data_IF_615463955566
#
_entry.id   IF_615463955566
#
_cell.length_a   1.000
_cell.length_b   1.000
_cell.length_c   1.000
_cell.angle_alpha   90.00
_cell.angle_beta   90.00
_cell.angle_gamma   90.00
#
_symmetry.space_group_name_H-M   'P 1'
#
loop_
_entity.id
_entity.type
_entity.pdbx_description
1 polymer ?
#
# COMPACT_ATOMS: atom_id res chain seq x y z
N UNK A 1 -7.93 -16.22 20.41
CA UNK A 1 -7.54 -15.31 19.96
C UNK A 1 -7.12 -14.00 20.54
N UNK A 2 -8.63 -13.65 20.88
CA UNK A 2 -8.99 -12.59 21.91
C UNK A 2 -8.06 -12.26 23.24
N UNK A 3 -8.24 -13.79 23.91
CA UNK A 3 -7.43 -13.79 25.46
C UNK A 3 -6.17 -13.91 25.29
N UNK A 4 -5.62 -13.92 24.64
CA UNK A 4 -3.96 -14.22 24.08
C UNK A 4 -3.64 -12.88 24.00
N UNK A 5 -4.25 -11.71 23.23
CA UNK A 5 -3.90 -10.41 23.22
C UNK A 5 -4.31 -9.54 24.45
N UNK A 6 -5.20 -10.23 25.33
CA UNK A 6 -5.45 -9.60 26.45
C UNK A 6 -4.16 -9.11 27.42
N UNK A 7 -3.47 -11.02 27.34
CA UNK A 7 -2.42 -11.01 28.04
C UNK A 7 -1.21 -10.37 27.82
N UNK A 8 -0.86 -10.01 26.09
CA UNK A 8 0.13 -9.03 25.31
C UNK A 8 0.24 -7.55 26.27
N UNK A 9 -0.74 -7.06 26.45
CA UNK A 9 -1.11 -5.66 26.64
C UNK A 9 -1.13 -5.38 28.15
N UNK A 10 -0.98 -6.50 28.95
CA UNK A 10 -0.48 -6.42 30.71
C UNK A 10 -1.75 -5.24 31.12
N UNK A 11 -3.25 -5.43 31.23
CA UNK A 11 -4.42 -4.55 31.12
C UNK A 11 -4.63 -5.61 32.46
N UNK A 12 -5.78 -5.11 33.55
CA UNK A 12 -6.27 -5.81 34.07
C UNK A 12 -7.73 -5.87 33.39
N UNK A 13 -8.80 -7.06 33.65
CA UNK A 13 -10.00 -7.03 32.95
C UNK A 13 -10.84 -5.99 33.22
N UNK A 14 -10.94 -5.57 33.90
CA UNK A 14 -12.03 -4.45 34.51
C UNK A 14 -11.25 -3.28 33.83
N UNK A 15 -10.11 -2.89 32.80
CA UNK A 15 -10.34 -1.94 31.55
C UNK A 15 -10.63 -2.68 30.25
N UNK A 16 -10.38 -3.68 30.65
CA UNK A 16 -11.19 -4.03 28.94
C UNK A 16 -12.58 -3.95 28.90
N UNK A 17 -13.25 -4.13 29.58
CA UNK A 17 -14.95 -3.77 30.11
C UNK A 17 -15.30 -2.65 29.74
N UNK A 18 -14.21 -1.30 30.05
CA UNK A 18 -14.14 0.16 29.68
C UNK A 18 -14.44 0.00 27.76
N UNK A 19 -13.56 -0.79 27.38
CA UNK A 19 -13.22 -0.77 25.74
C UNK A 19 -13.84 -1.52 25.38
N UNK A 20 -14.73 -2.33 25.58
CA UNK A 20 -16.09 -3.31 24.59
C UNK A 20 -15.99 -2.83 23.18
N UNK A 21 -16.67 -1.65 23.38
CA UNK A 21 -16.84 -0.90 21.70
C UNK A 21 -15.49 -1.04 21.06
N UNK A 22 -14.67 0.26 21.62
CA UNK A 22 -13.43 0.39 20.76
C UNK A 22 -12.60 -1.24 20.22
N UNK A 23 -12.33 -1.99 21.60
CA UNK A 23 -11.95 -3.12 21.05
C UNK A 23 -12.69 -3.99 20.16
N UNK A 24 -13.93 -4.06 19.90
CA UNK A 24 -14.44 -4.89 19.11
C UNK A 24 -14.77 -4.21 17.40
N UNK A 25 -14.84 -2.87 17.85
CA UNK A 25 -14.63 -2.08 15.96
C UNK A 25 -12.92 -2.44 15.87
N UNK A 26 -12.04 -2.40 16.88
CA UNK A 26 -10.66 -2.69 16.34
C UNK A 26 -10.54 -4.44 15.85
N UNK A 27 -11.17 -5.04 16.01
CA UNK A 27 -11.53 -6.51 15.70
C UNK A 27 -12.18 -6.73 14.54
N UNK A 28 -13.02 -5.49 14.10
CA UNK A 28 -13.77 -5.49 13.09
C UNK A 28 -12.60 -5.01 11.87
N UNK A 29 -11.68 -3.71 12.47
CA UNK A 29 -11.24 -3.38 11.55
C UNK A 29 -9.97 -4.34 11.20
N UNK A 30 -9.53 -5.13 12.16
CA UNK A 30 -8.31 -6.10 11.57
C UNK A 30 -8.74 -7.20 10.15
N UNK A 31 -9.85 -7.40 10.05
CA UNK A 31 -10.77 -8.16 8.85
C UNK A 31 -10.98 -7.12 7.67
N UNK A 32 -10.23 -5.91 7.80
CA UNK A 32 -11.03 -4.89 6.34
C UNK A 32 -9.33 -4.79 6.01
N UNK A 33 -9.74 -4.10 4.44
CA UNK A 33 -8.58 -3.81 4.01
C UNK A 33 -8.50 -2.65 3.22
N UNK A 34 -7.62 -2.30 3.24
CA UNK A 34 -7.09 -0.98 2.37
C UNK A 34 -7.94 0.15 3.12
N UNK A 35 -8.54 1.21 2.11
CA UNK A 35 -8.88 2.33 2.69
C UNK A 35 -9.71 2.06 3.62
N UNK A 36 -10.94 0.93 3.70
CA UNK A 36 -11.87 1.14 4.64
C UNK A 36 -11.08 0.33 5.68
N UNK A 37 -10.02 0.21 5.85
CA UNK A 37 -9.35 -0.26 7.18
C UNK A 37 -8.80 1.37 7.63
N UNK A 38 -8.48 2.20 6.68
CA UNK A 38 -8.24 2.99 7.74
C UNK A 38 -9.05 4.12 7.92
N UNK A 39 -10.29 4.28 7.41
CA UNK A 39 -10.97 5.22 7.90
C UNK A 39 -12.04 4.50 9.43
N UNK A 40 -11.97 3.21 9.14
CA UNK A 40 -12.55 2.25 10.44
C UNK A 40 -11.65 2.78 11.49
N UNK A 41 -10.04 2.51 11.40
CA UNK A 41 -9.48 2.64 12.73
C UNK A 41 -9.20 4.41 12.85
N UNK A 42 -9.79 5.36 12.01
CA UNK A 42 -9.63 6.67 12.28
C UNK A 42 -10.85 6.83 13.14
N UNK A 43 -12.03 6.43 12.79
CA UNK A 43 -13.66 6.05 13.61
C UNK A 43 -13.23 5.80 14.88
N UNK A 44 -12.36 4.45 15.49
CA UNK A 44 -11.74 3.90 16.72
C UNK A 44 -11.12 4.93 17.41
N UNK A 45 -9.99 5.42 16.73
CA UNK A 45 -9.03 6.44 16.93
C UNK A 45 -9.67 7.92 17.87
N UNK A 46 -10.44 7.68 17.39
CA UNK A 46 -11.45 9.21 17.71
C UNK A 46 -12.65 9.16 18.81
N UNK A 47 -12.61 8.22 19.22
CA UNK A 47 -13.69 7.56 20.47
C UNK A 47 -13.15 7.20 20.95
N UNK A 48 -11.80 6.38 21.71
CA UNK A 48 -10.57 6.58 22.13
C UNK A 48 -10.17 7.59 22.88
N UNK A 49 -10.36 8.38 22.05
CA UNK A 49 -10.02 9.85 22.29
C UNK A 49 -10.93 10.97 23.19
N UNK A 50 -11.81 9.77 23.65
CA UNK A 50 -12.56 10.41 24.97
C UNK A 50 -12.46 9.76 26.02
N UNK A 51 -11.65 8.77 25.88
CA UNK A 51 -11.43 7.90 27.40
C UNK A 51 -10.52 8.98 28.66
N UNK A 52 -11.00 9.44 29.71
CA UNK A 52 -10.42 9.66 30.51
C UNK A 52 -8.94 9.03 31.02
N UNK A 53 -8.87 8.09 30.80
CA UNK A 53 -7.22 7.32 31.38
C UNK A 53 -6.33 7.45 30.04
N UNK A 54 -5.67 8.18 30.31
CA UNK A 54 -4.40 8.42 29.42
C UNK A 54 -3.90 7.39 29.29
N UNK A 55 -3.19 6.43 29.85
CA UNK A 55 -2.23 5.45 29.73
C UNK A 55 -3.11 4.56 28.99
N UNK A 56 -4.38 4.19 28.72
CA UNK A 56 -5.44 3.33 28.11
C UNK A 56 -4.97 3.73 26.78
N UNK A 57 -5.17 4.78 26.53
CA UNK A 57 -5.34 5.96 25.38
C UNK A 57 -4.36 5.56 24.51
N UNK A 58 -2.89 5.72 25.40
CA UNK A 58 -1.70 6.17 25.15
C UNK A 58 -1.14 4.68 24.37
N UNK A 59 -1.82 3.28 24.94
CA UNK A 59 -1.14 2.28 24.88
C UNK A 59 -2.26 1.59 23.26
N UNK A 60 -3.55 1.90 23.34
CA UNK A 60 -4.39 1.55 22.37
C UNK A 60 -4.00 2.65 21.30
N UNK A 61 -3.73 3.68 21.04
CA UNK A 61 -3.19 4.45 19.64
C UNK A 61 -1.61 4.03 19.33
N UNK A 62 -1.15 3.79 20.39
CA UNK A 62 0.52 2.63 19.94
C UNK A 62 0.11 1.16 19.17
N UNK A 63 -0.65 0.36 19.84
CA UNK A 63 -0.78 -0.89 19.07
C UNK A 63 -1.84 -1.42 18.15
N UNK A 64 -2.68 0.33 17.83
CA UNK A 64 -3.23 -0.19 16.85
C UNK A 64 -2.86 0.82 15.51
N UNK A 65 -1.51 1.87 15.50
CA UNK A 65 -1.18 2.69 14.44
C UNK A 65 -0.25 1.57 14.46
N UNK A 66 0.58 1.02 15.58
CA UNK A 66 1.61 0.36 14.91
C UNK A 66 1.18 -0.80 14.34
N UNK A 67 0.42 -1.13 14.77
CA UNK A 67 0.01 -2.74 14.05
C UNK A 67 -0.96 -2.50 12.44
N UNK A 68 -1.48 -1.07 12.25
CA UNK A 68 -1.90 -1.07 10.88
C UNK A 68 -0.83 -0.04 10.07
N UNK A 69 0.13 0.64 10.43
CA UNK A 69 1.48 0.45 9.65
C UNK A 69 2.14 -0.85 9.24
N UNK A 70 2.20 -2.01 10.47
CA UNK A 70 2.87 -3.23 9.97
C UNK A 70 2.45 -3.55 8.50
N UNK A 71 1.14 -3.88 8.27
CA UNK A 71 0.14 -4.81 7.51
C UNK A 71 0.34 -3.84 6.34
N UNK A 72 -0.47 -2.38 6.59
CA UNK A 72 -0.69 -1.58 5.14
C UNK A 72 0.47 -0.84 4.71
N UNK A 73 1.40 -0.04 5.84
CA UNK A 73 2.15 1.04 5.64
C UNK A 73 1.85 1.62 6.01
N UNK A 74 2.47 3.32 5.58
CA UNK A 74 2.05 4.57 6.27
C UNK A 74 1.60 5.41 5.04
N UNK A 75 1.44 5.21 4.39
CA UNK A 75 0.80 5.81 2.98
C UNK A 75 -0.48 5.86 3.58
N UNK A 76 -0.89 7.57 3.52
CA UNK A 76 -2.34 8.05 3.42
C UNK A 76 -2.51 7.78 5.22
N UNK A 77 -2.06 8.15 5.79
CA UNK A 77 -1.83 7.96 7.18
C UNK A 77 -1.75 9.08 8.44
N UNK A 78 -1.24 10.56 7.74
CA UNK A 78 -1.86 12.09 8.11
C UNK A 78 -2.68 11.67 8.82
N UNK A 79 -3.72 12.08 9.60
CA UNK A 79 -4.85 11.27 10.28
C UNK A 79 -4.11 10.35 11.77
N UNK A 80 -3.91 9.61 11.38
CA UNK A 80 -3.37 8.61 12.35
C UNK A 80 -1.83 9.37 12.89
N UNK A 81 -0.83 9.79 12.42
CA UNK A 81 0.62 10.13 12.83
C UNK A 81 0.19 11.49 13.86
N UNK A 82 -1.01 12.04 12.96
CA UNK A 82 -1.44 13.48 14.29
C UNK A 82 -2.10 13.21 15.36
N UNK A 83 -2.60 12.02 15.31
CA UNK A 83 -3.31 11.50 16.79
C UNK A 83 -2.04 10.36 17.20
N UNK A 84 -1.37 9.92 16.96
CA UNK A 84 -0.30 9.12 17.59
C UNK A 84 0.51 10.55 18.33
N UNK A 85 0.94 11.48 17.78
CA UNK A 85 2.26 12.67 18.29
C UNK A 85 1.47 13.17 19.15
N UNK A 86 0.01 13.50 19.11
CA UNK A 86 -0.75 13.91 20.33
C UNK A 86 -1.08 13.11 21.48
N UNK A 87 -0.86 12.03 21.53
CA UNK A 87 -1.42 11.58 22.51
C UNK A 87 -0.49 10.24 22.98
N UNK A 88 0.64 9.80 22.18
CA UNK A 88 1.44 9.38 22.79
C UNK A 88 3.27 9.88 23.52
N UNK A 89 3.06 10.16 24.61
CA UNK A 89 4.22 10.42 25.10
C UNK A 89 5.39 9.74 25.49
N UNK A 90 5.44 8.91 25.66
CA UNK A 90 6.74 7.63 26.47
C UNK A 90 7.63 7.31 24.86
N UNK A 91 8.84 8.01 25.74
CA UNK A 91 10.00 8.32 24.73
C UNK A 91 10.36 7.27 24.03
N UNK A 92 10.33 5.29 24.40
CA UNK A 92 10.41 4.55 23.69
C UNK A 92 9.38 4.03 22.66
N UNK A 93 8.14 4.45 22.80
CA UNK A 93 7.20 4.51 21.50
C UNK A 93 7.43 5.90 20.53
N UNK A 94 7.68 7.03 20.96
CA UNK A 94 7.68 8.17 20.08
C UNK A 94 9.22 7.55 19.41
N UNK A 95 10.19 7.05 19.91
CA UNK A 95 11.40 6.61 19.08
C UNK A 95 11.00 5.14 17.96
N UNK A 96 10.09 4.18 18.50
CA UNK A 96 10.04 3.64 17.63
C UNK A 96 9.04 3.79 16.55
N UNK A 97 8.02 4.33 16.40
CA UNK A 97 7.20 5.21 15.48
C UNK A 97 8.51 6.05 14.49
N UNK A 98 8.70 6.66 14.96
CA UNK A 98 9.67 7.89 14.27
C UNK A 98 10.88 6.93 13.42
N UNK A 99 11.70 6.04 14.00
CA UNK A 99 12.24 5.15 13.16
C UNK A 99 11.55 4.31 12.31
N UNK A 100 10.35 4.38 12.55
CA UNK A 100 9.25 3.62 11.15
C UNK A 100 8.59 4.50 10.43
N UNK A 101 8.01 5.71 10.47
CA UNK A 101 8.21 6.73 9.85
C UNK A 101 8.83 7.25 9.15
N UNK A 102 10.38 7.34 9.89
CA UNK A 102 11.11 7.95 8.70
C UNK A 102 11.58 7.02 7.64
N UNK A 103 11.48 5.18 7.56
CA UNK A 103 11.87 4.34 6.79
C UNK A 103 11.07 4.23 5.96
N UNK A 104 9.62 5.10 6.06
CA UNK A 104 8.62 4.82 5.31
C UNK A 104 8.37 5.86 4.45
N UNK A 105 9.03 7.52 4.75
CA UNK A 105 8.51 8.80 4.37
C UNK A 105 8.95 8.91 3.00
N UNK A 106 10.06 7.89 2.03
CA UNK A 106 10.59 7.69 1.11
C UNK A 106 9.58 7.35 -0.37
N UNK A 107 8.22 6.71 0.59
CA UNK A 107 7.38 6.37 0.12
C UNK A 107 6.19 7.24 -0.03
N UNK A 108 6.46 8.46 0.56
CA UNK A 108 5.26 9.51 0.57
C UNK A 108 4.64 10.21 -1.02
N UNK A 109 3.37 10.37 -0.66
CA UNK A 109 3.10 11.36 -2.05
C UNK A 109 3.84 12.36 -2.10
N UNK A 110 4.46 12.69 -3.62
CA UNK A 110 5.42 13.75 -3.53
C UNK A 110 7.42 14.17 -3.85
N UNK A 111 7.04 12.69 -2.91
CA UNK A 111 8.80 12.05 -3.02
C UNK A 111 9.09 11.41 -4.57
N UNK A 112 10.31 11.32 -4.69
CA UNK A 112 10.96 10.35 -5.65
C UNK A 112 10.50 9.50 -5.80
N UNK A 113 9.58 8.81 -6.97
CA UNK A 113 9.99 7.20 -6.88
C UNK A 113 10.93 6.18 -7.40
N UNK A 114 10.91 5.21 -6.26
CA UNK A 114 12.45 4.53 -6.08
C UNK A 114 12.84 4.03 -7.86
N UNK A 115 13.87 4.24 -8.51
CA UNK A 115 14.32 3.96 -9.45
C UNK A 115 14.21 2.60 -10.31
N UNK A 116 14.28 2.59 -11.02
CA UNK A 116 14.44 0.99 -12.03
C UNK A 116 14.80 1.01 -13.16
N UNK A 117 15.13 -0.20 -13.79
CA UNK A 117 15.62 -0.22 -14.76
C UNK A 117 15.89 -2.02 -15.28
N UNK A 118 14.64 -2.11 -16.11
CA UNK A 118 14.48 -3.57 -15.90
C UNK A 118 14.56 -4.29 -17.88
N UNK A 119 14.69 -5.31 -18.01
CA UNK A 119 14.20 -5.58 -19.24
C UNK A 119 12.73 -6.15 -19.24
N UNK A 120 12.51 -5.95 -20.88
CA UNK A 120 11.09 -5.77 -21.33
C UNK A 120 11.11 -7.39 -21.86
N UNK A 121 10.29 -7.71 -22.37
CA UNK A 121 9.72 -9.52 -23.01
C UNK A 121 11.19 -9.44 -24.39
N UNK A 122 11.74 -8.12 -25.07
CA UNK A 122 12.59 -8.26 -26.06
C UNK A 122 14.27 -8.35 -26.02
N UNK A 123 14.03 -8.22 -24.17
CA UNK A 123 15.39 -7.84 -23.73
C UNK A 123 15.79 -6.54 -24.11
N UNK A 124 15.08 -5.68 -24.49
CA UNK A 124 15.13 -3.69 -24.46
C UNK A 124 15.06 -3.21 -22.71
N UNK A 125 16.40 -2.72 -22.11
CA UNK A 125 15.86 -2.02 -20.89
C UNK A 125 15.34 -0.75 -21.00
N UNK A 126 14.05 -0.64 -20.05
CA UNK A 126 13.27 0.20 -19.90
C UNK A 126 13.59 0.53 -18.08
N UNK A 127 14.04 2.22 -18.25
CA UNK A 127 14.01 2.37 -16.69
C UNK A 127 12.98 3.45 -16.56
N UNK A 128 12.42 3.79 -15.30
CA UNK A 128 11.15 4.54 -14.81
C UNK A 128 11.83 6.29 -15.70
N UNK A 129 12.57 6.36 -15.63
CA UNK A 129 13.28 8.07 -16.70
C UNK A 129 12.86 8.45 -17.68
N UNK A 130 12.63 6.61 -18.66
CA UNK A 130 12.24 6.67 -20.23
C UNK A 130 10.87 7.17 -19.97
N UNK A 131 9.67 7.34 -18.85
CA UNK A 131 8.68 6.89 -18.74
C UNK A 131 7.74 8.33 -17.88
N UNK A 132 8.86 9.25 -17.89
CA UNK A 132 8.49 10.71 -17.97
C UNK A 132 7.67 11.40 -18.64
N UNK A 133 6.98 12.56 -18.23
CA UNK A 133 5.90 12.73 -18.91
C UNK A 133 4.57 12.50 -18.95
N UNK A 134 4.05 11.32 -18.61
CA UNK A 134 2.66 10.44 -18.49
C UNK A 134 3.07 9.70 -16.78
N UNK A 135 1.88 10.01 -16.67
CA UNK A 135 1.61 8.99 -14.91
C UNK A 135 1.92 7.85 -15.53
N UNK A 136 2.63 6.93 -14.19
CA UNK A 136 3.06 5.53 -14.22
C UNK A 136 1.89 4.62 -13.27
N UNK A 137 1.30 3.40 -13.94
CA UNK A 137 0.44 2.78 -12.91
C UNK A 137 1.10 1.42 -13.01
N UNK A 138 1.95 1.05 -12.07
CA UNK A 138 2.67 0.01 -11.68
C UNK A 138 1.85 -1.25 -11.28
N UNK A 139 1.69 -2.29 -11.03
CA UNK A 139 2.08 -3.31 -11.08
C UNK A 139 2.58 -4.18 -10.79
N UNK A 140 3.02 -4.94 -9.26
CA UNK A 140 4.20 -5.64 -9.26
C UNK A 140 3.33 -7.20 -8.82
N UNK A 141 3.86 -8.20 -9.44
CA UNK A 141 3.98 -9.48 -9.73
C UNK A 141 4.42 -10.37 -9.91
N UNK A 142 3.61 -11.90 -9.98
CA UNK A 142 4.28 -12.57 -10.30
C UNK A 142 3.31 -13.75 -11.02
N UNK A 143 4.02 -14.49 -11.85
CA UNK A 143 3.01 -15.93 -12.68
C UNK A 143 2.68 -16.84 -11.98
N UNK A 144 3.58 -17.13 -10.27
CA UNK A 144 2.53 -18.44 -9.26
C UNK A 144 2.09 -17.15 -8.39
N UNK A 145 1.41 -16.10 -8.61
CA UNK A 145 0.90 -15.21 -7.34
C UNK A 145 -0.83 -15.40 -8.00
N UNK A 146 -1.31 -16.31 -7.06
CA UNK A 146 -2.77 -16.22 -7.71
C UNK A 146 -3.51 -15.00 -7.28
N UNK A 147 -3.79 -14.09 -6.35
CA UNK A 147 -4.27 -13.28 -6.34
C UNK A 147 -3.99 -11.84 -7.45
N UNK A 148 -2.65 -12.31 -8.06
CA UNK A 148 -2.11 -11.06 -8.88
C UNK A 148 -2.90 -11.72 -10.32
N UNK A 149 -2.77 -13.13 -10.44
CA UNK A 149 -3.50 -13.74 -11.61
C UNK A 149 -4.97 -13.25 -11.47
N UNK A 150 -5.87 -13.37 -10.45
CA UNK A 150 -6.99 -12.64 -10.47
C UNK A 150 -7.26 -11.02 -10.87
N UNK A 151 -6.26 -10.24 -10.82
CA UNK A 151 -6.34 -8.99 -11.39
C UNK A 151 -6.00 -8.74 -12.30
N UNK A 152 -5.72 -10.15 -12.80
CA UNK A 152 -5.80 -9.51 -14.59
C UNK A 152 -6.43 -8.83 -15.68
N UNK A 153 -7.63 -9.67 -15.44
CA UNK A 153 -8.86 -9.24 -16.74
C UNK A 153 -8.95 -7.92 -15.93
N UNK A 154 -9.09 -7.42 -14.90
CA UNK A 154 -9.56 -5.92 -14.44
C UNK A 154 -8.24 -5.19 -14.96
N UNK A 155 -6.56 -5.50 -14.64
CA UNK A 155 -6.04 -4.48 -15.28
C UNK A 155 -6.22 -4.32 -16.87
N UNK A 156 -6.52 -5.44 -17.57
CA UNK A 156 -6.44 -5.59 -19.16
C UNK A 156 -7.78 -4.27 -19.30
N UNK A 157 -9.03 -4.64 -19.01
CA UNK A 157 -9.85 -3.29 -18.75
C UNK A 157 -9.83 -2.09 -18.64
N UNK A 158 -9.01 -2.06 -17.90
CA UNK A 158 -8.18 -0.38 -17.29
C UNK A 158 -7.02 0.14 -18.67
N UNK A 159 -6.52 -1.05 -18.75
CA UNK A 159 -5.74 -0.74 -20.25
C UNK A 159 -6.19 -0.20 -21.36
N UNK A 160 -7.16 -1.06 -21.57
CA UNK A 160 -8.34 -0.66 -22.96
C UNK A 160 -8.81 0.79 -22.58
N UNK A 161 -9.39 0.87 -21.31
CA UNK A 161 -10.34 2.28 -21.20
C UNK A 161 -9.43 3.41 -20.76
N UNK A 162 -8.40 3.08 -20.90
CA UNK A 162 -7.16 4.44 -20.81
C UNK A 162 -6.22 4.64 -22.23
N UNK A 163 -6.83 3.72 -22.96
CA UNK A 163 -5.43 3.52 -24.33
C UNK A 163 -5.27 5.24 -25.06
N UNK A 164 -4.70 5.44 -25.41
CA UNK A 164 -4.18 6.51 -25.99
C UNK A 164 -4.32 8.06 -25.02
N UNK A 165 -4.68 7.82 -23.67
CA UNK A 165 -4.70 8.57 -22.64
C UNK A 165 -2.46 8.62 -22.10
N UNK A 166 -2.43 9.78 -20.70
CA UNK A 166 -1.48 10.28 -20.66
C UNK A 166 -1.08 9.13 -19.53
N UNK A 167 -1.32 8.04 -19.74
CA UNK A 167 -0.61 7.04 -18.52
C UNK A 167 -0.32 5.84 -19.03
N UNK A 168 0.92 5.09 -18.69
CA UNK A 168 1.82 3.98 -19.05
C UNK A 168 1.07 3.09 -17.74
N UNK A 169 0.60 1.63 -18.25
CA UNK A 169 0.79 0.33 -17.11
C UNK A 169 1.56 -0.32 -17.59
N UNK A 170 2.26 -0.64 -16.37
CA UNK A 170 3.93 -1.18 -16.37
C UNK A 170 3.60 -1.92 -15.18
N UNK A 171 3.95 -3.49 -15.93
CA UNK A 171 3.94 -4.68 -14.95
C UNK A 171 4.81 -5.38 -14.88
N UNK A 172 5.44 -4.94 -13.38
CA UNK A 172 6.78 -5.46 -13.29
C UNK A 172 7.33 -6.98 -12.44
N UNK A 173 7.50 -8.28 -13.01
CA UNK A 173 7.48 -9.19 -12.51
C UNK A 173 8.60 -9.27 -11.61
N UNK A 174 8.31 -10.65 -10.06
CA UNK A 174 9.06 -10.67 -9.62
C UNK A 174 9.81 -11.88 -9.56
N UNK A 175 9.25 -12.71 -10.56
CA UNK A 175 9.57 -14.15 -11.47
C UNK A 175 11.24 -14.35 -11.04
N UNK A 176 11.72 -15.64 -10.53
CA UNK A 176 13.05 -15.87 -10.31
C UNK A 176 13.35 -16.90 -12.04
N UNK A 177 12.15 -17.43 -12.82
CA UNK A 177 12.27 -17.44 -14.48
C UNK A 177 11.94 -16.58 -15.03
N UNK A 178 12.86 -16.12 -16.22
CA UNK A 178 12.65 -15.22 -17.11
C UNK A 178 11.61 -16.09 -18.39
N UNK A 179 11.75 -17.15 -18.24
CA UNK A 179 11.18 -18.17 -19.05
C UNK A 179 9.75 -18.39 -19.03
N UNK A 180 9.15 -18.82 -17.64
CA UNK A 180 8.24 -18.42 -16.70
C UNK A 180 7.11 -17.28 -17.85
N UNK A 181 8.00 -16.41 -16.94
CA UNK A 181 7.61 -15.12 -17.25
C UNK A 181 7.26 -14.68 -19.13
N UNK A 182 8.00 -15.11 -19.37
CA UNK A 182 7.81 -14.80 -21.36
C UNK A 182 6.93 -15.48 -21.46
N UNK A 183 6.75 -16.57 -21.26
CA UNK A 183 5.72 -17.61 -21.61
C UNK A 183 4.32 -17.47 -21.04
N UNK A 184 4.30 -16.68 -19.78
CA UNK A 184 2.97 -16.13 -19.23
C UNK A 184 2.36 -15.36 -19.85
N UNK A 185 3.17 -14.25 -20.22
CA UNK A 185 3.22 -12.90 -20.89
C UNK A 185 2.38 -13.04 -22.16
N UNK A 186 3.11 -14.30 -23.06
CA UNK A 186 2.53 -14.66 -24.43
C UNK A 186 1.02 -15.20 -24.41
N UNK A 187 1.09 -16.36 -23.39
CA UNK A 187 0.04 -16.92 -23.70
C UNK A 187 -1.35 -16.28 -22.99
N UNK A 188 -1.37 -15.43 -21.95
CA UNK A 188 -2.26 -14.65 -21.70
C UNK A 188 -2.19 -13.19 -22.36
N UNK A 189 -1.74 -13.36 -23.29
CA UNK A 189 -1.41 -11.96 -24.45
C UNK A 189 -1.39 -10.80 -23.36
N UNK A 190 -0.77 -10.42 -22.23
CA UNK A 190 -0.41 -9.20 -21.43
C UNK A 190 -0.56 -7.98 -21.87
N UNK A 191 -1.21 -7.00 -22.17
CA UNK A 191 -1.12 -5.33 -22.44
C UNK A 191 0.27 -4.76 -21.78
N UNK A 192 0.45 -3.09 -21.74
CA UNK A 192 0.92 -2.75 -21.71
C UNK A 192 2.78 -2.69 -21.32
N UNK A 193 3.27 -2.07 -20.45
CA UNK A 193 4.84 -2.01 -20.57
C UNK A 193 5.26 -3.69 -19.72
N UNK A 194 5.39 -4.77 -20.51
CA UNK A 194 6.02 -6.04 -19.39
C UNK A 194 7.34 -5.77 -19.70
N UNK A 195 7.86 -5.76 -18.12
CA UNK A 195 8.74 -5.78 -17.96
C UNK A 195 9.35 -6.84 -16.64
N UNK A 196 10.61 -7.83 -16.19
CA UNK A 196 11.38 -8.55 -15.35
C UNK A 196 12.61 -8.30 -14.53
N UNK A 197 12.60 -8.09 -13.09
CA UNK A 197 13.21 -7.57 -12.41
C UNK A 197 14.60 -8.44 -12.52
N UNK A 198 14.97 -10.06 -13.16
CA UNK A 198 15.69 -11.03 -13.21
C UNK A 198 15.97 -11.33 -11.81
N UNK A 199 15.65 -11.77 -10.91
CA UNK A 199 15.92 -11.96 -9.54
C UNK A 199 16.49 -10.96 -8.56
N UNK A 200 16.65 -9.91 -8.70
CA UNK A 200 17.26 -8.70 -7.99
C UNK A 200 15.61 -8.40 -7.19
N UNK A 201 15.80 -8.47 -5.55
CA UNK A 201 15.02 -8.40 -4.88
C UNK A 201 15.34 -6.55 -4.40
N UNK A 202 16.08 -6.08 -4.95
CA UNK A 202 16.83 -4.67 -4.54
C UNK A 202 15.49 -3.52 -4.59
N UNK A 203 14.80 -3.66 -5.32
CA UNK A 203 13.62 -2.93 -5.82
C UNK A 203 12.49 -3.40 -4.87
N UNK A 204 12.24 -4.22 -4.80
CA UNK A 204 10.82 -5.03 -3.85
C UNK A 204 11.17 -4.33 -2.32
N UNK A 205 12.63 -4.45 -1.50
CA UNK A 205 13.04 -3.99 -0.45
C UNK A 205 13.28 -2.55 -0.79
N UNK A 206 13.50 -1.55 -1.34
CA UNK A 206 13.26 -0.23 -1.59
C UNK A 206 12.04 0.33 -1.62
N UNK A 207 10.56 -0.45 -2.38
CA UNK A 207 9.45 -0.18 -2.22
C UNK A 207 8.91 -0.67 -0.87
N UNK A 208 9.47 -0.94 -0.09
CA UNK A 208 8.55 -1.78 1.09
C UNK A 208 8.18 -2.96 0.98
N UNK A 209 7.80 -3.79 -0.17
CA UNK A 209 6.97 -4.50 -0.74
C UNK A 209 7.56 -5.71 0.16
N UNK A 210 6.11 -6.23 0.69
CA UNK A 210 6.17 -7.81 2.02
C UNK A 210 5.21 -7.92 1.15
N UNK A 211 4.71 -8.59 0.12
CA UNK A 211 3.88 -8.90 -0.82
C UNK A 211 3.16 -8.93 -1.63
N UNK A 212 3.05 -9.63 -3.14
CA UNK A 212 2.14 -9.09 -4.28
C UNK A 212 1.04 -9.84 -4.08
N UNK A 213 -0.45 -8.92 -4.76
CA UNK A 213 -0.01 -7.89 -5.85
C UNK A 213 0.48 -6.51 -5.24
N UNK A 214 1.32 -5.88 -5.38
CA UNK A 214 1.20 -4.11 -5.10
C UNK A 214 1.04 -3.31 -6.37
N UNK A 215 0.83 -2.56 -6.32
CA UNK A 215 -0.20 -1.32 -6.90
C UNK A 215 0.52 0.22 -6.73
N UNK A 216 1.15 1.05 -7.89
CA UNK A 216 1.79 2.01 -7.42
C UNK A 216 1.05 3.12 -8.47
N UNK A 217 1.21 4.25 -8.20
CA UNK A 217 0.80 5.53 -9.13
C UNK A 217 2.23 6.46 -9.16
N UNK A 218 2.42 6.69 -9.79
CA UNK A 218 3.64 8.17 -10.38
C UNK A 218 2.66 9.04 -11.18
N UNK A 219 3.61 10.38 -11.08
CA UNK A 219 3.32 11.69 -11.58
C UNK A 219 4.59 11.84 -12.95
N UNK A 220 3.85 12.52 -13.93
CA UNK A 220 4.77 13.11 -14.82
C UNK A 220 5.95 13.42 -14.36
N UNK A 221 6.21 13.87 -13.48
CA UNK A 221 7.90 14.04 -12.84
C UNK A 221 8.68 13.09 -12.51
N UNK A 222 8.09 11.62 -11.92
CA UNK A 222 8.25 10.38 -11.30
C UNK A 222 8.24 10.24 -9.93
N UNK A 223 7.44 11.23 -9.58
CA UNK A 223 6.86 11.06 -7.72
C UNK A 223 5.87 10.67 -7.81
N UNK A 224 6.15 9.76 -6.49
CA UNK A 224 4.72 9.02 -6.07
C UNK A 224 3.43 10.16 -6.00
N UNK A 225 2.69 9.55 -6.76
CA UNK A 225 1.05 10.15 -6.04
C UNK A 225 0.55 9.28 -5.16
N UNK A 226 0.77 8.13 -4.96
CA UNK A 226 0.72 6.97 -4.34
C UNK A 226 0.89 5.61 -4.31
N UNK A 227 2.04 5.36 -3.40
CA UNK A 227 2.40 4.16 -3.38
C UNK A 227 1.83 2.88 -3.33
N UNK A 228 0.53 2.66 -2.80
CA UNK A 228 -0.27 1.92 -2.24
C UNK A 228 -1.34 2.30 -2.50
N UNK A 229 -1.32 1.92 -4.15
CA UNK A 229 -2.95 1.96 -5.07
C UNK A 229 -3.79 0.73 -4.62
N UNK A 230 -5.45 0.83 -4.63
CA UNK A 230 -6.27 0.20 -4.49
C UNK A 230 -6.09 -0.81 -5.73
N UNK A 231 -6.38 -2.34 -5.50
CA UNK A 231 -6.31 -3.03 -6.49
C UNK A 231 -7.45 -2.51 -8.03
N UNK A 232 -7.01 -3.23 -9.51
CA UNK A 232 -7.00 -2.61 -10.41
C UNK A 232 -9.30 -3.32 -10.78
N UNK A 233 -9.04 -4.45 -9.19
CA UNK A 233 -11.01 -4.81 -9.12
C UNK A 233 -11.61 -3.80 -8.32
N UNK A 234 -10.91 -2.75 -7.72
CA UNK A 234 -11.40 -1.78 -6.77
C UNK A 234 -12.12 -0.61 -7.92
N UNK A 235 -12.84 -0.04 -7.62
CA UNK A 235 -13.77 1.03 -8.56
C UNK A 235 -13.03 2.14 -8.39
N UNK A 236 -12.40 2.11 -6.92
CA UNK A 236 -11.68 3.43 -6.29
C UNK A 236 -10.40 3.35 -7.47
N UNK A 237 -9.94 2.52 -7.76
CA UNK A 237 -9.06 2.67 -8.84
C UNK A 237 -9.71 3.52 -9.96
N UNK A 238 -10.24 3.11 -11.12
CA UNK A 238 -10.45 3.95 -11.76
C UNK A 238 -10.95 5.65 -11.76
N UNK A 239 -11.37 5.68 -10.23
CA UNK A 239 -12.22 7.02 -9.83
C UNK A 239 -10.97 8.04 -9.37
N UNK A 240 -9.69 6.99 -9.17
CA UNK A 240 -8.15 7.59 -8.94
C UNK A 240 -8.06 8.18 -10.08
N UNK A 241 -8.00 7.08 -11.27
CA UNK A 241 -7.13 7.22 -12.50
C UNK A 241 -7.98 8.16 -13.29
N UNK A 242 -9.27 8.38 -12.96
CA UNK A 242 -10.00 9.59 -14.16
C UNK A 242 -9.99 11.02 -13.41
N UNK A 243 -9.21 11.02 -12.32
CA UNK A 243 -9.11 12.30 -11.38
C UNK A 243 -8.03 12.68 -11.80
N UNK A 244 -6.98 12.24 -12.52
CA UNK A 244 -5.57 12.96 -13.36
C UNK A 244 -5.92 13.71 -14.32
N UNK A 245 -5.21 14.71 -13.92
CA UNK A 245 -5.19 15.70 -14.51
C UNK A 245 -4.77 15.55 -16.42
N UNK A 246 -5.45 15.81 -17.21
CA UNK A 246 -5.39 15.20 -18.34
C UNK A 246 -5.73 14.18 -19.10
N UNK A 247 -6.45 13.54 -18.03
CA UNK A 247 -6.89 12.43 -18.21
C UNK A 247 -8.69 12.02 -18.40
N UNK A 248 -9.40 12.82 -18.79
CA UNK A 248 -10.58 12.98 -18.71
C UNK A 248 -11.35 12.20 -19.45
N UNK A 249 -12.58 11.78 -18.52
CA UNK A 249 -13.62 10.48 -19.46
C UNK A 249 -13.79 11.34 -20.70
N UNK A 250 -14.36 10.06 -21.84
CA UNK A 250 -14.48 10.95 -23.07
C UNK A 250 -16.01 11.67 -22.84
#
# INVERSE_FOLDING_TARGET
MWLLRKKKLGASSSIWDSLEEPYLLFTIWMDKRGDDACILLMNVLKEVEKYRDKRLVENFVVTSVMEYVRIYGMENTDGMDRIFRKRVHRADYVAEYQRVYDANKVLFKGQPAVPFTFKDITGKKVSLSDLKGKYVYIDVWATWCGPCNAEIPHLKKLEEEFEGRNIYFVSISCDDSRNAWERFVQVKQLGGIQLHMGGDKSFMEAIRCKGIPRFMLIDQDGKFLNANMPRPSDGKTLEILNALPGNPLP
#
